data_IF_648996253894
#
_entry.id   IF_648996253894
#
_cell.length_a   1.000
_cell.length_b   1.000
_cell.length_c   1.000
_cell.angle_alpha   90.00
_cell.angle_beta   90.00
_cell.angle_gamma   90.00
#
_symmetry.space_group_name_H-M   'P 1'
#
loop_
_entity.id
_entity.type
_entity.pdbx_description
1 polymer ?
#
# COMPACT_ATOMS: atom_id res chain seq x y z
N UNK A 1 8.84 -43.78 18.93
CA UNK A 1 10.41 -43.22 18.94
C UNK A 1 11.52 -43.39 18.46
N UNK A 2 11.42 -44.44 16.65
CA UNK A 2 12.56 -44.42 16.10
C UNK A 2 11.83 -43.18 14.85
N UNK A 3 10.80 -43.07 14.63
CA UNK A 3 9.91 -42.36 13.12
C UNK A 3 10.41 -40.89 13.31
N UNK A 4 10.51 -40.49 14.40
CA UNK A 4 11.26 -38.67 14.53
C UNK A 4 12.69 -38.79 14.55
N UNK A 5 13.51 -39.49 14.87
CA UNK A 5 14.61 -39.75 14.59
C UNK A 5 15.04 -39.90 13.44
N UNK A 6 14.65 -40.60 12.17
CA UNK A 6 14.76 -40.35 10.85
C UNK A 6 14.75 -39.12 9.80
N UNK A 7 13.67 -38.16 10.41
CA UNK A 7 12.76 -37.08 9.62
C UNK A 7 14.21 -36.56 9.99
N UNK A 8 14.62 -36.42 11.01
CA UNK A 8 16.01 -35.26 12.04
C UNK A 8 16.89 -35.42 10.93
N UNK A 9 17.44 -36.62 10.69
CA UNK A 9 18.01 -37.51 10.18
C UNK A 9 18.12 -37.00 8.47
N UNK A 10 17.44 -37.00 7.91
CA UNK A 10 16.60 -36.74 6.47
C UNK A 10 17.04 -35.31 6.20
N UNK A 11 16.08 -34.47 7.38
CA UNK A 11 16.19 -33.11 7.23
C UNK A 11 17.66 -32.79 7.59
N UNK A 12 18.49 -33.51 7.92
CA UNK A 12 20.08 -32.75 8.56
C UNK A 12 20.82 -32.99 6.93
N UNK A 13 20.97 -34.13 6.55
CA UNK A 13 21.74 -34.62 5.24
C UNK A 13 21.05 -33.97 4.15
N UNK A 14 19.36 -33.37 4.04
CA UNK A 14 19.10 -32.15 3.01
C UNK A 14 19.67 -31.11 3.22
N UNK A 15 19.54 -30.17 4.48
CA UNK A 15 20.62 -28.92 4.73
C UNK A 15 21.99 -28.81 4.46
N UNK A 16 22.42 -30.04 4.87
CA UNK A 16 23.84 -30.06 4.27
C UNK A 16 24.29 -30.15 2.53
N UNK A 17 23.08 -31.09 1.78
CA UNK A 17 23.55 -31.00 0.60
C UNK A 17 22.53 -29.57 -0.36
N UNK A 18 22.52 -29.01 0.10
CA UNK A 18 21.51 -27.74 0.08
C UNK A 18 23.07 -26.41 0.58
N UNK A 19 23.30 -26.80 1.57
CA UNK A 19 24.90 -25.44 1.88
C UNK A 19 26.09 -25.94 0.53
N UNK A 20 26.00 -27.34 0.42
CA UNK A 20 27.24 -27.66 0.03
C UNK A 20 26.71 -27.22 -1.91
N UNK A 21 25.66 -27.26 -2.55
CA UNK A 21 25.12 -26.69 -4.04
C UNK A 21 25.07 -25.06 -3.85
N UNK A 22 24.78 -24.64 -2.61
CA UNK A 22 25.14 -22.82 -2.56
C UNK A 22 26.87 -22.63 -2.67
N UNK A 23 27.65 -23.65 -1.75
CA UNK A 23 28.86 -23.27 -2.34
C UNK A 23 29.52 -23.86 -3.83
N UNK A 24 29.02 -24.62 -4.50
CA UNK A 24 29.29 -25.06 -5.65
C UNK A 24 28.93 -23.61 -6.73
N UNK A 25 27.52 -23.37 -6.26
CA UNK A 25 27.21 -22.48 -7.34
C UNK A 25 27.96 -20.89 -6.66
N UNK A 26 27.95 -20.34 -5.94
CA UNK A 26 29.18 -19.35 -5.55
C UNK A 26 30.63 -19.32 -5.89
N UNK A 27 30.93 -20.35 -5.71
CA UNK A 27 32.48 -20.63 -7.05
C UNK A 27 32.48 -20.79 -8.46
N UNK A 28 31.03 -21.12 -9.06
CA UNK A 28 30.45 -21.04 -10.38
C UNK A 28 30.58 -19.43 -11.06
N UNK A 29 30.00 -18.81 -9.88
CA UNK A 29 29.84 -17.02 -10.44
C UNK A 29 31.44 -16.31 -10.05
N UNK A 30 32.27 -16.52 -10.60
CA UNK A 30 33.25 -15.76 -10.85
C UNK A 30 33.17 -14.81 -12.23
N UNK A 31 32.80 -13.53 -12.47
CA UNK A 31 32.45 -12.96 -13.78
C UNK A 31 33.62 -13.56 -14.43
N UNK A 32 33.75 -13.88 -15.91
CA UNK A 32 34.74 -13.55 -16.77
C UNK A 32 34.64 -12.24 -17.44
N UNK A 33 34.82 -11.41 -17.06
CA UNK A 33 35.20 -9.72 -18.32
C UNK A 33 35.00 -10.36 -19.27
N UNK A 34 34.07 -10.13 -19.91
CA UNK A 34 33.89 -9.74 -22.00
C UNK A 34 33.28 -8.98 -21.83
N UNK A 35 33.54 -8.18 -23.45
CA UNK A 35 33.10 -7.16 -23.90
C UNK A 35 31.93 -7.60 -24.70
N UNK A 36 31.12 -6.52 -25.28
CA UNK A 36 30.17 -6.46 -25.74
C UNK A 36 30.09 -7.42 -26.90
N UNK A 37 28.93 -7.97 -27.51
CA UNK A 37 28.98 -8.04 -28.91
C UNK A 37 27.08 -7.76 -29.25
N UNK A 38 26.80 -7.49 -30.18
CA UNK A 38 25.61 -7.25 -30.40
C UNK A 38 24.56 -8.16 -30.90
N UNK A 39 23.34 -7.99 -30.60
CA UNK A 39 22.19 -8.67 -31.45
C UNK A 39 22.11 -10.16 -31.31
N UNK A 40 21.06 -10.97 -31.04
CA UNK A 40 19.85 -10.76 -31.47
C UNK A 40 19.05 -11.15 -30.59
N UNK A 41 17.74 -11.17 -30.23
CA UNK A 41 16.57 -11.54 -29.37
C UNK A 41 15.62 -12.20 -29.80
N UNK A 42 14.96 -13.56 -29.57
CA UNK A 42 13.99 -13.80 -29.62
C UNK A 42 12.95 -13.81 -28.78
N UNK A 43 11.85 -12.79 -28.75
CA UNK A 43 11.19 -12.17 -27.39
C UNK A 43 10.09 -13.29 -26.74
N UNK A 44 10.57 -13.87 -25.76
CA UNK A 44 9.55 -14.52 -24.70
C UNK A 44 9.20 -13.29 -23.66
N UNK A 45 7.58 -13.05 -23.84
CA UNK A 45 7.52 -11.63 -22.66
C UNK A 45 8.01 -12.35 -21.25
N UNK A 46 8.99 -11.85 -20.57
CA UNK A 46 9.45 -12.12 -19.05
C UNK A 46 8.10 -10.42 -18.68
N UNK A 47 7.53 -10.83 -17.56
CA UNK A 47 6.71 -9.88 -17.00
C UNK A 47 7.87 -9.18 -15.87
N UNK A 48 8.53 -8.31 -16.37
CA UNK A 48 9.43 -7.53 -15.78
C UNK A 48 8.23 -6.56 -15.11
N UNK A 49 8.48 -7.10 -13.59
CA UNK A 49 7.49 -5.78 -12.39
C UNK A 49 8.27 -4.10 -12.75
N UNK A 50 7.42 -3.30 -13.51
CA UNK A 50 7.54 -1.69 -13.37
C UNK A 50 8.00 -1.10 -12.15
N UNK A 51 8.85 -1.64 -11.42
CA UNK A 51 9.66 -0.49 -10.69
C UNK A 51 10.20 -0.10 -11.88
N UNK A 52 9.61 1.29 -12.42
CA UNK A 52 10.24 2.21 -12.84
C UNK A 52 11.67 3.08 -12.64
N UNK A 53 12.44 2.41 -12.48
CA UNK A 53 13.79 2.72 -12.37
C UNK A 53 13.53 4.44 -13.67
N UNK A 54 13.72 5.62 -12.96
CA UNK A 54 13.52 6.84 -13.74
C UNK A 54 15.12 6.80 -15.26
N UNK A 55 13.78 6.73 -16.58
CA UNK A 55 15.15 7.37 -17.43
C UNK A 55 16.29 8.16 -17.00
N UNK A 56 17.41 7.95 -17.60
CA UNK A 56 18.82 8.52 -17.30
C UNK A 56 18.41 9.97 -17.81
N UNK A 57 17.87 11.03 -16.72
CA UNK A 57 18.46 12.07 -16.86
C UNK A 57 20.02 12.14 -16.91
N UNK A 58 19.93 12.46 -18.19
CA UNK A 58 22.05 12.91 -18.43
C UNK A 58 22.90 13.29 -16.96
N UNK A 59 23.95 12.08 -17.10
CA UNK A 59 25.12 12.83 -16.67
C UNK A 59 25.73 14.35 -16.77
N UNK A 60 24.74 14.85 -15.49
CA UNK A 60 25.57 15.88 -15.56
C UNK A 60 26.51 15.95 -14.35
N UNK A 61 27.73 16.49 -14.90
CA UNK A 61 29.11 16.38 -13.76
C UNK A 61 29.21 16.29 -12.55
N UNK A 62 29.41 15.74 -11.64
CA UNK A 62 29.36 15.60 -10.48
C UNK A 62 29.71 17.30 -9.35
N UNK A 63 30.37 18.33 -10.08
CA UNK A 63 30.43 19.04 -9.33
C UNK A 63 29.62 20.59 -8.80
N UNK A 64 28.16 20.01 -9.40
CA UNK A 64 27.33 21.40 -9.22
C UNK A 64 26.12 20.87 -7.95
N UNK A 65 26.25 20.09 -7.48
CA UNK A 65 24.76 20.18 -5.85
C UNK A 65 25.34 20.95 -5.07
N UNK A 66 24.51 21.74 -5.67
CA UNK A 66 24.83 23.09 -4.36
C UNK A 66 23.67 22.71 -3.10
N UNK A 67 24.58 23.18 -2.01
CA UNK A 67 23.90 22.37 -0.55
C UNK A 67 22.40 22.98 -1.08
N UNK A 68 21.85 21.90 -0.53
CA UNK A 68 20.31 21.81 -0.55
C UNK A 68 19.47 22.83 0.81
N UNK A 69 18.94 23.33 0.44
CA UNK A 69 18.99 24.09 1.82
C UNK A 69 17.96 23.45 2.93
N UNK A 70 18.51 22.89 4.22
CA UNK A 70 17.75 22.19 5.40
C UNK A 70 16.16 22.34 5.04
N UNK A 71 15.12 21.86 4.46
CA UNK A 71 13.76 21.70 4.41
C UNK A 71 13.12 21.36 5.36
N UNK A 72 12.01 22.02 5.95
CA UNK A 72 11.16 21.64 7.37
C UNK A 72 10.45 20.61 6.62
N UNK A 73 10.93 18.65 6.85
CA UNK A 73 10.22 17.81 6.37
C UNK A 73 9.08 17.63 7.11
N UNK A 74 8.46 18.01 8.55
CA UNK A 74 7.84 17.91 9.60
C UNK A 74 7.74 18.56 10.84
N UNK A 75 6.31 18.28 11.64
CA UNK A 75 6.32 19.52 12.78
C UNK A 75 5.89 18.01 14.02
N UNK A 76 6.27 18.30 14.77
CA UNK A 76 5.90 17.87 16.29
C UNK A 76 4.78 18.72 16.73
N UNK A 77 3.51 18.42 16.87
CA UNK A 77 2.76 19.23 18.03
C UNK A 77 2.52 18.69 19.60
N UNK A 78 3.47 19.56 20.58
CA UNK A 78 3.55 18.71 21.78
C UNK A 78 2.60 19.97 22.48
N UNK A 79 2.03 19.02 23.69
CA UNK A 79 1.19 19.56 24.91
C UNK A 79 2.30 20.37 25.76
N UNK A 80 1.42 21.46 26.51
CA UNK A 80 2.39 22.12 27.44
C UNK A 80 2.79 21.62 28.47
N UNK A 81 2.87 20.20 29.03
CA UNK A 81 3.75 19.42 29.52
C UNK A 81 4.73 18.50 28.49
N UNK A 82 5.39 19.17 27.09
CA UNK A 82 6.27 18.56 26.34
C UNK A 82 6.19 17.29 25.62
N UNK A 83 4.56 16.59 26.29
CA UNK A 83 4.02 15.64 25.88
C UNK A 83 3.80 15.98 23.95
N UNK A 84 4.12 14.51 23.46
CA UNK A 84 3.94 14.30 21.98
C UNK A 84 2.64 14.35 21.87
N UNK A 85 1.13 15.25 20.97
CA UNK A 85 -0.02 14.87 20.73
C UNK A 85 -0.05 14.64 19.34
N UNK A 86 0.18 15.11 18.09
CA UNK A 86 0.68 14.56 16.98
C UNK A 86 2.09 14.67 16.41
N UNK A 87 2.10 14.49 15.23
CA UNK A 87 3.39 14.32 13.74
C UNK A 87 2.14 14.87 12.52
N UNK A 88 2.79 16.07 12.01
CA UNK A 88 2.69 16.02 10.49
C UNK A 88 4.06 16.16 9.82
N UNK A 89 4.29 14.97 8.73
CA UNK A 89 5.51 14.92 8.13
C UNK A 89 5.13 15.11 6.50
N UNK A 90 5.75 15.55 5.98
CA UNK A 90 6.39 15.06 4.64
C UNK A 90 6.74 13.69 4.11
N UNK A 91 6.04 12.81 3.36
CA UNK A 91 6.26 11.56 2.85
C UNK A 91 6.94 11.26 1.43
N UNK A 92 7.93 10.58 1.22
CA UNK A 92 8.11 10.53 0.06
C UNK A 92 8.18 9.52 0.02
N UNK A 93 7.56 8.29 0.70
CA UNK A 93 6.88 6.85 0.49
C UNK A 93 5.31 7.71 -0.13
N UNK A 94 5.14 7.17 -1.34
CA UNK A 94 3.59 7.23 -2.09
C UNK A 94 2.73 6.88 -1.00
N UNK A 95 1.98 7.31 -0.17
CA UNK A 95 0.92 6.61 0.28
C UNK A 95 -0.44 6.58 -0.37
N UNK A 96 -0.88 5.69 -0.37
CA UNK A 96 -2.28 5.56 -1.29
C UNK A 96 -3.29 5.64 -0.43
N UNK A 97 -4.46 6.89 -0.99
CA UNK A 97 -5.25 7.09 -0.58
C UNK A 97 -6.31 5.77 -1.00
N UNK A 98 -6.83 5.80 0.75
CA UNK A 98 -8.27 4.51 0.88
C UNK A 98 -8.94 5.05 1.80
N UNK A 99 -10.67 4.82 1.72
CA UNK A 99 -11.25 5.42 2.52
C UNK A 99 -11.76 6.67 2.35
N UNK A 100 -12.44 7.53 3.08
CA UNK A 100 -13.52 8.59 3.06
C UNK A 100 -12.74 9.78 2.39
N UNK A 101 -13.38 10.06 1.09
CA UNK A 101 -12.99 11.89 0.77
C UNK A 101 -13.75 12.81 1.16
N UNK A 102 -14.48 12.67 2.28
CA UNK A 102 -15.27 14.09 2.93
C UNK A 102 -14.44 14.17 4.18
N UNK A 103 -13.36 13.65 4.78
CA UNK A 103 -12.35 14.31 5.87
C UNK A 103 -11.58 15.25 5.31
N UNK A 104 -12.42 16.10 6.34
CA UNK A 104 -12.55 17.96 6.23
C UNK A 104 -11.31 18.42 7.23
N UNK A 105 -10.13 18.63 7.04
CA UNK A 105 -9.14 19.55 7.65
C UNK A 105 -9.65 20.65 8.41
N UNK A 106 -9.79 21.31 9.70
CA UNK A 106 -10.28 22.97 9.76
C UNK A 106 -9.30 23.88 9.56
N UNK A 107 -9.86 24.69 8.62
CA UNK A 107 -9.27 25.89 8.21
C UNK A 107 -8.19 26.32 9.39
N UNK A 108 -7.54 26.43 10.53
CA UNK A 108 -6.50 26.79 11.35
C UNK A 108 -5.25 25.88 10.76
N UNK A 109 -5.70 24.10 10.98
CA UNK A 109 -4.61 23.61 10.75
C UNK A 109 -4.12 23.37 8.79
N UNK A 110 -5.03 23.78 8.00
CA UNK A 110 -5.00 23.39 6.61
C UNK A 110 -3.98 24.96 6.64
N UNK A 111 -4.36 26.25 6.98
CA UNK A 111 -3.48 26.88 6.79
C UNK A 111 -1.99 27.14 7.78
N UNK A 112 -2.11 26.43 8.57
CA UNK A 112 -0.59 26.14 9.29
C UNK A 112 0.16 25.17 7.96
N UNK A 113 -0.39 23.82 7.67
CA UNK A 113 0.33 22.98 6.79
C UNK A 113 0.62 23.75 5.53
N UNK A 114 -0.30 24.37 4.62
CA UNK A 114 0.07 25.20 3.22
C UNK A 114 1.18 25.78 3.62
N UNK A 115 1.63 26.70 4.49
CA UNK A 115 2.27 28.04 5.01
C UNK A 115 3.84 27.45 5.17
N UNK A 116 3.39 25.98 6.06
CA UNK A 116 5.32 25.78 6.55
C UNK A 116 5.24 24.54 5.66
N UNK A 117 5.00 23.91 5.03
CA UNK A 117 4.64 22.14 4.48
C UNK A 117 4.82 22.30 3.39
N UNK A 118 5.58 22.77 2.32
CA UNK A 118 5.38 22.70 1.07
C UNK A 118 5.72 21.33 0.50
N UNK A 119 4.79 21.12 -0.43
CA UNK A 119 4.97 19.04 -1.21
C UNK A 119 5.27 19.62 -2.20
N UNK A 120 6.13 19.00 -3.01
CA UNK A 120 7.10 18.70 -3.69
C UNK A 120 6.20 17.96 -5.03
N UNK A 121 6.32 17.30 -6.66
CA UNK A 121 5.96 16.64 -7.03
C UNK A 121 6.26 15.32 -6.04
N UNK A 122 5.34 14.02 -6.24
CA UNK A 122 4.97 12.69 -5.41
C UNK A 122 5.65 12.63 -4.54
N UNK A 123 4.99 14.10 -3.64
CA UNK A 123 5.41 14.28 -2.02
C UNK A 123 3.76 13.80 -1.55
N UNK A 124 3.37 13.78 -0.24
CA UNK A 124 2.50 13.40 0.38
C UNK A 124 2.59 13.76 1.91
N UNK A 125 1.38 14.66 2.55
CA UNK A 125 1.67 15.28 3.77
C UNK A 125 0.88 13.48 4.40
N UNK A 126 1.54 13.54 5.57
CA UNK A 126 1.06 12.69 6.81
C UNK A 126 0.49 13.34 8.30
N UNK A 127 -0.44 13.28 8.77
CA UNK A 127 -1.08 13.73 9.61
C UNK A 127 -1.40 12.42 10.84
N UNK A 128 -0.07 12.14 12.22
CA UNK A 128 0.07 11.31 13.02
C UNK A 128 -1.17 11.69 14.27
N UNK A 129 -1.47 11.10 14.64
CA UNK A 129 -2.32 11.46 15.99
C UNK A 129 -2.01 10.20 17.30
N UNK A 130 -1.14 10.80 18.23
CA UNK A 130 -0.33 10.07 19.00
C UNK A 130 -1.03 9.73 20.35
N UNK A 131 -1.65 10.90 20.37
CA UNK A 131 -2.70 10.97 21.58
C UNK A 131 -4.01 11.87 21.58
N UNK A 132 -5.15 11.06 22.40
CA UNK A 132 -6.30 12.12 22.32
C UNK A 132 -6.30 13.07 23.33
N UNK A 133 -6.66 14.43 23.25
CA UNK A 133 -6.67 15.24 24.07
C UNK A 133 -7.78 16.44 24.04
N UNK A 134 -8.07 17.08 25.30
CA UNK A 134 -9.15 17.70 25.08
C UNK A 134 -9.47 19.16 24.01
N UNK A 135 -10.92 19.36 23.40
CA UNK A 135 -10.25 20.12 22.34
C UNK A 135 -9.92 21.79 22.38
N UNK A 136 -9.90 21.97 23.75
CA UNK A 136 -9.42 23.37 24.42
C UNK A 136 -7.65 23.31 24.22
N UNK A 137 -7.25 22.39 24.41
CA UNK A 137 -5.54 22.20 24.64
C UNK A 137 -4.66 22.98 23.37
N UNK A 138 -4.09 24.04 24.07
CA UNK A 138 -3.34 24.59 23.06
C UNK A 138 -1.69 24.19 22.66
N UNK A 139 -0.81 24.14 21.74
CA UNK A 139 -0.38 23.00 21.17
C UNK A 139 0.89 23.88 20.69
N UNK A 140 2.17 23.44 21.12
CA UNK A 140 3.19 24.08 20.70
C UNK A 140 3.83 23.31 19.19
N UNK A 141 4.63 23.94 18.40
CA UNK A 141 5.19 23.14 17.33
C UNK A 141 6.80 23.11 17.26
N UNK A 142 7.33 22.37 17.15
CA UNK A 142 8.33 22.32 17.02
C UNK A 142 8.88 21.24 15.09
N UNK A 143 9.41 22.00 14.61
CA UNK A 143 10.02 22.00 13.32
C UNK A 143 10.80 20.73 13.53
N UNK A 144 10.88 19.88 12.27
CA UNK A 144 11.96 18.67 11.83
C UNK A 144 12.50 18.88 10.68
N UNK A 145 13.84 18.67 10.90
CA UNK A 145 14.46 18.46 8.84
C UNK A 145 14.26 17.33 8.88
N UNK A 146 14.99 17.09 7.41
CA UNK A 146 15.83 15.77 6.86
C UNK A 146 15.77 14.41 7.62
N UNK A 147 16.64 14.57 8.51
CA UNK A 147 17.48 13.54 9.35
C UNK A 147 16.65 13.21 10.88
N UNK A 148 15.52 14.01 10.65
CA UNK A 148 14.85 13.79 11.96
C UNK A 148 14.62 14.32 13.60
N UNK A 149 15.71 15.85 12.89
CA UNK A 149 16.38 16.50 13.81
C UNK A 149 15.33 17.86 14.30
N UNK A 150 15.06 17.76 15.58
CA UNK A 150 14.49 19.55 15.83
C UNK A 150 15.22 20.85 15.36
N UNK A 151 15.23 21.18 14.55
CA UNK A 151 15.56 22.54 14.11
C UNK A 151 15.48 24.26 15.01
N UNK A 152 15.06 23.37 15.97
CA UNK A 152 14.67 24.62 17.36
C UNK A 152 13.92 24.21 18.51
N UNK A 153 13.49 25.13 19.28
CA UNK A 153 12.24 24.80 20.44
C UNK A 153 11.32 24.99 20.57
N UNK A 154 10.40 24.17 21.07
CA UNK A 154 9.16 24.21 20.59
C UNK A 154 8.32 25.85 20.76
N UNK A 155 7.50 25.62 19.94
CA UNK A 155 6.62 27.84 19.81
C UNK A 155 5.65 27.73 19.65
N UNK A 156 4.59 28.13 20.64
CA UNK A 156 3.12 28.31 20.49
C UNK A 156 2.53 29.01 19.36
N UNK A 157 1.98 27.90 18.54
CA UNK A 157 1.26 28.43 17.14
C UNK A 157 -0.20 28.46 17.09
N UNK A 158 -0.76 28.18 18.11
CA UNK A 158 -2.17 29.36 17.83
C UNK A 158 -3.24 27.88 17.80
N UNK A 159 -2.94 27.31 17.48
CA UNK A 159 -3.53 25.89 17.28
C UNK A 159 -3.98 24.89 18.67
N UNK A 160 -4.90 24.28 18.58
CA UNK A 160 -5.42 23.29 19.22
C UNK A 160 -5.60 21.89 18.95
N UNK A 161 -5.17 21.36 20.22
CA UNK A 161 -5.86 19.61 19.40
C UNK A 161 -7.16 19.26 18.96
N UNK A 162 -8.28 20.66 19.16
CA UNK A 162 -9.60 20.52 18.56
C UNK A 162 -9.33 20.67 16.90
N UNK A 163 -8.68 21.81 16.42
CA UNK A 163 -8.06 21.62 15.33
C UNK A 163 -7.72 20.76 14.45
N UNK A 164 -7.50 19.45 14.47
CA UNK A 164 -6.86 18.22 14.49
C UNK A 164 -8.35 17.37 14.22
N UNK A 165 -8.07 16.53 13.57
CA UNK A 165 -9.61 15.69 12.83
C UNK A 165 -9.28 14.64 14.27
N UNK A 166 -10.37 14.46 14.86
CA UNK A 166 -10.54 13.61 15.92
C UNK A 166 -10.31 12.04 15.46
N UNK A 167 -8.98 11.04 16.06
CA UNK A 167 -8.96 9.94 15.38
C UNK A 167 -10.05 8.95 16.03
N UNK A 168 -11.33 8.80 14.90
CA UNK A 168 -11.89 7.42 15.04
C UNK A 168 -11.23 6.52 15.58
N UNK A 169 -11.43 5.47 16.60
CA UNK A 169 -11.00 4.43 16.52
C UNK A 169 -11.68 3.64 15.07
N UNK A 170 -11.17 3.10 13.85
CA UNK A 170 -11.50 2.16 13.35
C UNK A 170 -11.44 0.92 14.03
N UNK A 171 -12.88 0.10 14.13
CA UNK A 171 -12.71 -1.15 14.53
C UNK A 171 -12.11 -1.68 13.42
N UNK A 172 -11.34 -3.06 13.40
CA UNK A 172 -10.96 -4.04 12.59
C UNK A 172 -12.50 -4.74 11.85
N UNK A 173 -13.65 -4.82 12.79
CA UNK A 173 -14.66 -5.36 12.30
C UNK A 173 -15.50 -4.16 11.24
N UNK A 174 -15.77 -2.84 12.00
CA UNK A 174 -16.08 -1.89 10.79
C UNK A 174 -14.93 -1.88 9.72
N UNK A 175 -13.91 -1.85 9.38
CA UNK A 175 -13.13 -1.93 8.28
C UNK A 175 -13.52 -3.02 7.51
N UNK A 176 -13.47 -3.94 8.08
CA UNK A 176 -13.98 -5.34 7.55
C UNK A 176 -14.99 -5.03 6.36
N UNK A 177 -16.28 -4.85 7.40
CA UNK A 177 -17.19 -4.43 6.60
C UNK A 177 -17.35 -3.26 5.32
N UNK A 178 -16.52 -2.38 6.14
CA UNK A 178 -16.88 -1.44 4.91
C UNK A 178 -16.12 -1.83 3.74
N UNK A 179 -14.97 -2.33 3.68
CA UNK A 179 -14.35 -3.00 2.52
C UNK A 179 -15.19 -4.11 1.62
N UNK A 180 -15.89 -4.74 2.54
CA UNK A 180 -16.71 -5.76 1.83
C UNK A 180 -17.96 -5.12 1.28
N UNK A 181 -18.05 -3.96 1.20
CA UNK A 181 -19.71 -3.49 0.92
C UNK A 181 -19.20 -2.68 -0.05
N UNK A 182 -18.04 -2.16 0.10
CA UNK A 182 -17.50 -1.01 -0.91
C UNK A 182 -17.00 -1.93 -2.34
N UNK A 183 -16.30 -2.87 -2.00
CA UNK A 183 -16.32 -3.83 -3.14
C UNK A 183 -17.57 -4.99 -3.62
N UNK A 184 -18.97 -5.25 -2.80
CA UNK A 184 -19.95 -5.25 -3.08
C UNK A 184 -20.66 -4.44 -4.04
N UNK A 185 -20.56 -3.35 -3.84
CA UNK A 185 -20.95 -1.80 -4.57
C UNK A 185 -20.53 -2.16 -6.10
N UNK A 186 -19.12 -1.95 -6.07
CA UNK A 186 -18.17 -2.03 -7.49
C UNK A 186 -18.41 -3.42 -8.82
N UNK A 187 -18.68 -4.45 -7.59
CA UNK A 187 -18.71 -5.48 -8.27
C UNK A 187 -20.28 -5.33 -9.22
N UNK A 188 -21.25 -5.04 -8.42
CA UNK A 188 -22.67 -4.93 -8.42
C UNK A 188 -22.68 -4.00 -10.00
N UNK A 189 -21.74 -3.01 -10.17
CA UNK A 189 -21.77 -2.21 -11.40
C UNK A 189 -20.72 -2.78 -12.38
N UNK A 190 -20.30 -3.46 -12.35
CA UNK A 190 -19.74 -4.85 -13.66
C UNK A 190 -20.76 -5.63 -13.37
N UNK A 191 -21.50 -6.52 -12.41
CA UNK A 191 -22.00 -7.26 -12.86
C UNK A 191 -23.46 -7.23 -13.44
N UNK A 192 -23.51 -5.74 -13.48
CA UNK A 192 -24.90 -5.25 -14.38
C UNK A 192 -24.77 -5.19 -15.79
N UNK A 193 -23.12 -4.94 -16.09
CA UNK A 193 -22.41 -5.01 -17.72
C UNK A 193 -22.40 -6.42 -18.46
N UNK A 194 -22.21 -7.16 -17.86
CA UNK A 194 -22.13 -8.43 -18.15
C UNK A 194 -23.35 -9.39 -18.96
N UNK A 195 -23.77 -10.15 -19.59
CA UNK A 195 -24.76 -10.80 -20.31
C UNK A 195 -25.51 -11.71 -18.97
N UNK A 196 -26.41 -12.12 -20.10
CA UNK A 196 -27.92 -13.05 -18.93
C UNK A 196 -27.03 -14.13 -18.36
N UNK A 197 -26.17 -14.79 -19.45
CA UNK A 197 -25.48 -16.31 -19.01
C UNK A 197 -24.27 -16.02 -18.26
N UNK A 198 -23.35 -15.02 -18.40
CA UNK A 198 -22.43 -14.72 -17.63
C UNK A 198 -22.90 -14.19 -15.96
N UNK A 199 -24.29 -13.41 -16.02
CA UNK A 199 -24.93 -13.17 -14.54
C UNK A 199 -25.09 -14.50 -14.12
N UNK A 200 -25.93 -15.40 -14.75
CA UNK A 200 -26.07 -16.35 -13.84
C UNK A 200 -24.96 -17.53 -13.08
N UNK A 201 -23.89 -17.12 -13.59
CA UNK A 201 -23.37 -17.94 -13.47
C UNK A 201 -22.19 -17.06 -12.35
N UNK A 202 -22.21 -15.92 -12.15
CA UNK A 202 -21.60 -15.37 -11.28
C UNK A 202 -22.54 -15.21 -9.69
N UNK A 203 -24.03 -15.13 -10.38
CA UNK A 203 -24.56 -15.34 -9.10
C UNK A 203 -24.34 -16.87 -8.68
N UNK A 204 -24.21 -17.82 -9.04
CA UNK A 204 -24.14 -19.26 -8.69
C UNK A 204 -22.81 -19.41 -8.18
N UNK A 205 -22.13 -18.21 -8.30
CA UNK A 205 -20.18 -18.47 -7.67
C UNK A 205 -20.31 -17.73 -6.76
N UNK A 206 -21.13 -17.15 -6.29
CA UNK A 206 -21.23 -15.86 -4.89
C UNK A 206 -21.55 -17.00 -3.59
N UNK A 207 -22.21 -17.97 -4.19
CA UNK A 207 -22.14 -19.22 -2.93
C UNK A 207 -20.87 -20.44 -3.33
N UNK A 208 -20.87 -20.50 -4.44
CA UNK A 208 -19.96 -21.73 -4.72
C UNK A 208 -18.88 -21.43 -5.61
N UNK A 209 -17.85 -21.10 -5.53
CA UNK A 209 -16.69 -20.18 -6.23
C UNK A 209 -16.06 -21.61 -7.56
N UNK A 210 -16.87 -22.43 -6.88
CA UNK A 210 -16.29 -23.80 -7.75
C UNK A 210 -17.18 -23.73 -9.70
N UNK A 211 -18.17 -22.54 -9.09
CA UNK A 211 -19.39 -22.46 -10.65
C UNK A 211 -18.34 -21.65 -11.47
N UNK A 212 -17.40 -20.86 -11.50
CA UNK A 212 -16.43 -20.41 -12.18
C UNK A 212 -15.12 -21.52 -12.76
N UNK A 213 -15.00 -22.72 -12.05
CA UNK A 213 -14.16 -23.57 -12.77
C UNK A 213 -15.11 -24.46 -14.20
N UNK A 214 -14.13 -24.15 -14.99
CA UNK A 214 -14.75 -25.00 -16.52
C UNK A 214 -15.87 -23.61 -17.04
N UNK A 215 -16.02 -22.36 -16.80
CA UNK A 215 -16.36 -21.26 -17.54
C UNK A 215 -15.63 -20.61 -18.84
N UNK A 216 -16.38 -20.55 -19.89
CA UNK A 216 -15.46 -19.87 -21.60
C UNK A 216 -15.52 -18.48 -21.27
N UNK A 217 -16.19 -17.66 -20.23
CA UNK A 217 -16.26 -16.15 -20.10
C UNK A 217 -15.32 -15.62 -20.37
N UNK A 218 -14.85 -14.89 -21.16
CA UNK A 218 -13.48 -13.99 -21.31
C UNK A 218 -13.87 -12.31 -21.59
N UNK A 219 -15.37 -12.46 -21.48
CA UNK A 219 -15.88 -10.75 -21.29
C UNK A 219 -15.26 -9.78 -20.12
N UNK A 220 -14.52 -8.79 -20.64
CA UNK A 220 -14.28 -7.89 -19.76
C UNK A 220 -15.04 -7.37 -17.99
N UNK A 221 -16.28 -7.26 -18.76
CA UNK A 221 -17.84 -7.14 -17.43
C UNK A 221 -17.10 -8.47 -16.72
N UNK A 222 -17.25 -9.92 -17.04
CA UNK A 222 -17.46 -11.34 -16.59
C UNK A 222 -16.21 -11.09 -15.67
N UNK A 223 -14.71 -10.75 -16.05
CA UNK A 223 -13.37 -10.69 -15.70
C UNK A 223 -12.96 -9.95 -14.42
N UNK A 224 -14.43 -8.73 -14.51
CA UNK A 224 -14.19 -7.36 -13.38
C UNK A 224 -14.73 -8.26 -12.27
N UNK A 225 -15.89 -9.08 -12.94
CA UNK A 225 -16.91 -9.17 -11.60
C UNK A 225 -16.35 -10.28 -11.06
N UNK A 226 -15.52 -11.32 -11.91
CA UNK A 226 -14.87 -12.19 -10.79
C UNK A 226 -13.73 -11.88 -10.13
N UNK A 227 -13.04 -11.00 -10.59
CA UNK A 227 -11.89 -9.95 -9.67
C UNK A 227 -12.45 -9.22 -8.21
N UNK A 228 -13.41 -8.74 -8.71
CA UNK A 228 -14.17 -8.20 -7.39
C UNK A 228 -14.87 -9.00 -6.44
N UNK A 229 -15.41 -10.04 -6.80
CA UNK A 229 -15.74 -11.21 -6.10
C UNK A 229 -14.99 -12.30 -5.20
N UNK A 230 -13.87 -12.42 -5.83
CA UNK A 230 -12.58 -13.04 -5.67
C UNK A 230 -11.75 -12.27 -4.45
N UNK A 231 -12.33 -10.60 -4.50
CA UNK A 231 -11.73 -9.95 -3.80
C UNK A 231 -12.56 -9.60 -2.33
N UNK A 232 -13.69 -10.17 -2.56
CA UNK A 232 -14.87 -9.80 -1.40
C UNK A 232 -14.26 -11.41 -0.55
N UNK A 233 -14.98 -12.60 -1.36
CA UNK A 233 -14.09 -14.00 -0.61
C UNK A 233 -12.88 -13.56 0.02
N UNK A 234 -11.86 -13.10 -0.19
CA UNK A 234 -10.42 -12.62 0.01
C UNK A 234 -10.82 -12.26 1.31
N UNK A 235 -11.08 -11.01 1.63
CA UNK A 235 -11.65 -10.19 2.57
C UNK A 235 -11.84 -10.85 3.83
N UNK A 236 -13.22 -11.80 3.11
CA UNK A 236 -14.19 -12.46 4.63
C UNK A 236 -13.28 -13.99 4.88
N UNK A 237 -12.48 -14.57 4.37
CA UNK A 237 -12.04 -15.89 4.21
C UNK A 237 -10.96 -15.43 5.36
N UNK A 238 -10.92 -16.28 6.64
CA UNK A 238 -10.06 -16.54 7.74
C UNK A 238 -8.84 -17.65 7.51
N UNK A 239 -9.31 -18.10 6.62
CA UNK A 239 -7.79 -19.85 6.58
C UNK A 239 -6.82 -18.85 5.63
N UNK A 240 -5.97 -19.33 6.19
CA UNK A 240 -4.70 -18.68 5.46
C UNK A 240 -4.27 -19.82 4.23
N UNK A 241 -4.25 -20.54 4.00
CA UNK A 241 -4.30 -21.63 3.10
C UNK A 241 -5.53 -21.41 1.87
N UNK A 242 -6.86 -21.47 2.31
CA UNK A 242 -7.79 -20.82 1.58
C UNK A 242 -7.32 -19.64 0.86
N UNK A 243 -7.11 -18.34 1.75
CA UNK A 243 -6.84 -16.78 1.11
C UNK A 243 -5.49 -17.36 0.37
N UNK A 244 -4.31 -18.28 -0.06
CA UNK A 244 -3.47 -18.17 -0.82
C UNK A 244 -4.46 -18.75 -2.20
N UNK A 245 -4.94 -19.97 -2.27
CA UNK A 245 -5.91 -20.41 -2.97
C UNK A 245 -6.48 -19.12 -4.11
N UNK A 246 -7.39 -18.45 -2.92
CA UNK A 246 -7.68 -17.49 -3.65
C UNK A 246 -7.17 -16.01 -4.71
N UNK A 247 -6.12 -15.76 -3.57
CA UNK A 247 -4.93 -15.39 -4.53
C UNK A 247 -4.80 -15.77 -5.90
N UNK A 248 -4.33 -17.13 -5.96
CA UNK A 248 -3.63 -17.55 -7.04
C UNK A 248 -4.96 -17.75 -8.39
N UNK A 249 -6.02 -17.73 -8.39
CA UNK A 249 -7.22 -17.42 -8.72
C UNK A 249 -7.42 -15.99 -9.46
N UNK A 250 -7.47 -15.12 -8.11
CA UNK A 250 -7.38 -13.66 -8.75
C UNK A 250 -6.33 -13.31 -9.75
N UNK A 251 -4.97 -14.08 -9.08
CA UNK A 251 -4.13 -13.74 -10.12
C UNK A 251 -3.85 -14.01 -11.49
N UNK A 252 -4.95 -15.01 -11.60
CA UNK A 252 -5.45 -15.85 -13.01
C UNK A 252 -6.61 -15.10 -13.88
N UNK A 253 -7.31 -14.38 -12.79
CA UNK A 253 -8.52 -13.85 -14.18
C UNK A 253 -7.22 -12.46 -14.23
N UNK A 254 -6.41 -11.75 -13.24
CA UNK A 254 -5.81 -10.26 -14.03
C UNK A 254 -4.70 -10.83 -15.30
N UNK A 255 -4.28 -11.87 -15.09
CA UNK A 255 -3.60 -12.18 -16.55
C UNK A 255 -3.96 -12.44 -17.63
N UNK A 256 -5.67 -12.69 -17.98
CA UNK A 256 -6.22 -12.98 -18.71
C UNK A 256 -6.36 -11.69 -19.68
N UNK A 257 -6.00 -11.95 -21.26
CA UNK A 257 -5.85 -11.28 -22.49
C UNK A 257 -6.53 -9.94 -22.07
N UNK A 258 -7.91 -10.17 -21.90
CA UNK A 258 -9.38 -9.67 -22.08
C UNK A 258 -9.75 -8.30 -20.71
N UNK A 259 -8.68 -8.53 -19.86
CA UNK A 259 -8.76 -8.02 -18.76
C UNK A 259 -8.25 -6.50 -18.52
N UNK A 260 -9.02 -5.91 -18.20
CA UNK A 260 -8.39 -4.80 -18.32
C UNK A 260 -8.95 -3.72 -16.44
N UNK A 261 -7.21 -3.49 -16.11
CA UNK A 261 -7.74 -2.57 -14.76
C UNK A 261 -8.31 -1.34 -14.65
N UNK A 262 -9.30 -0.81 -13.87
CA UNK A 262 -9.44 0.07 -12.94
C UNK A 262 -9.05 0.99 -12.15
N UNK A 263 -9.18 2.01 -12.17
CA UNK A 263 -8.64 2.83 -11.02
C UNK A 263 -9.50 2.40 -9.57
N UNK A 264 -10.40 1.84 -10.14
CA UNK A 264 -11.53 1.61 -8.67
C UNK A 264 -10.94 -0.16 -8.51
N UNK A 265 -10.60 -0.67 -8.98
CA UNK A 265 -9.98 -1.88 -8.56
C UNK A 265 -8.49 -2.17 -8.30
N UNK A 266 -7.56 -1.18 -8.78
CA UNK A 266 -6.47 -0.67 -8.24
C UNK A 266 -6.71 0.07 -6.75
N UNK A 267 -7.35 0.75 -6.40
CA UNK A 267 -7.79 1.02 -5.20
C UNK A 267 -8.25 -0.02 -3.45
N UNK A 268 -8.87 -0.59 -4.27
CA UNK A 268 -9.93 -1.48 -3.88
C UNK A 268 -8.82 -2.87 -3.27
N UNK A 269 -7.98 -3.48 -4.52
CA UNK A 269 -6.79 -4.60 -4.45
C UNK A 269 -6.00 -4.30 -3.58
N UNK A 270 -5.45 -3.14 -3.67
CA UNK A 270 -4.87 -2.70 -2.71
C UNK A 270 -4.58 -2.68 -1.20
N UNK A 271 -6.07 -2.39 -1.22
CA UNK A 271 -7.09 -2.22 0.30
C UNK A 271 -6.76 -3.77 1.15
N UNK A 272 -7.19 -5.00 -0.21
CA UNK A 272 -7.64 -6.13 0.50
C UNK A 272 -6.14 -6.41 0.85
N UNK A 273 -4.93 -6.56 -0.43
CA UNK A 273 -3.97 -6.89 0.13
C UNK A 273 -3.03 -6.08 1.79
N UNK A 274 -3.51 -5.01 1.86
CA UNK A 274 -3.17 -4.67 3.01
C UNK A 274 -3.95 -4.87 4.18
N UNK A 275 -4.95 -4.78 4.48
CA UNK A 275 -5.77 -6.07 5.31
C UNK A 275 -5.48 -7.33 4.83
N UNK A 276 -5.03 -8.15 4.40
CA UNK A 276 -4.74 -9.07 3.96
C UNK A 276 -2.81 -10.03 4.66
N UNK A 277 -1.76 -8.17 4.39
CA UNK A 277 -0.56 -8.67 4.60
C UNK A 277 -0.26 -7.83 6.14
N UNK A 278 -1.08 -6.76 6.74
CA UNK A 278 -0.81 -5.94 7.48
C UNK A 278 -1.74 -6.19 8.77
N UNK A 279 -1.89 -7.58 8.94
CA UNK A 279 -1.73 -8.32 10.21
C UNK A 279 -0.84 -8.28 10.72
N UNK A 280 0.34 -8.39 10.26
CA UNK A 280 1.72 -8.11 11.10
C UNK A 280 2.24 -6.50 11.40
N UNK A 281 1.55 -5.54 11.45
CA UNK A 281 2.19 -4.38 11.35
C UNK A 281 0.87 -3.44 12.48
N UNK A 282 1.02 -3.48 13.90
CA UNK A 282 0.17 -1.66 14.12
C UNK A 282 0.17 -0.77 13.67
N UNK A 283 -0.61 -0.60 12.78
CA UNK A 283 -0.32 0.92 11.95
C UNK A 283 -2.02 1.54 12.29
N UNK A 284 -1.94 2.78 13.65
CA UNK A 284 -2.67 3.31 14.09
C UNK A 284 -2.62 4.70 12.63
N UNK A 285 -4.34 4.81 11.90
CA UNK A 285 -4.17 5.62 10.74
C UNK A 285 -3.91 6.78 10.42
N UNK A 286 -3.73 7.36 9.99
CA UNK A 286 -3.03 8.82 9.37
C UNK A 286 -3.76 9.47 8.22
N UNK A 287 -4.21 10.49 8.14
CA UNK A 287 -4.58 11.07 7.25
C UNK A 287 -3.61 11.67 6.20
N UNK A 288 -3.55 11.39 4.65
CA UNK A 288 -2.57 11.76 3.46
C UNK A 288 -3.49 13.01 3.16
N UNK A 289 -3.05 13.80 2.53
CA UNK A 289 -2.86 14.48 1.45
C UNK A 289 -2.26 14.36 -0.02
N UNK A 290 -2.42 13.88 -0.95
CA UNK A 290 -1.61 13.17 -1.89
C UNK A 290 -1.25 14.71 -2.79
N UNK A 291 -0.14 15.07 -3.62
CA UNK A 291 0.20 16.02 -4.69
C UNK A 291 -0.81 16.20 -5.66
N UNK A 292 -1.67 15.54 -6.17
CA UNK A 292 -2.74 15.37 -6.97
C UNK A 292 -3.85 17.15 -6.83
N UNK A 293 -3.67 17.31 -7.84
CA UNK A 293 -4.42 19.01 -7.85
C UNK A 293 -5.97 18.41 -6.80
N UNK A 294 -6.63 17.57 -6.64
CA UNK A 294 -7.51 17.89 -5.61
C UNK A 294 -7.91 18.48 -4.43
N UNK A 295 -6.11 18.38 -3.27
CA UNK A 295 -6.21 18.99 -1.71
C UNK A 295 -6.69 18.78 -1.26
N UNK A 296 -7.79 16.84 -1.48
CA UNK A 296 -8.27 16.15 -0.44
C UNK A 296 -7.47 15.54 0.23
N UNK A 297 -8.06 15.14 1.74
CA UNK A 297 -7.52 14.41 2.43
C UNK A 297 -8.39 12.90 2.58
N UNK A 298 -7.62 12.20 3.10
CA UNK A 298 -7.81 10.41 3.37
C UNK A 298 -7.39 9.37 4.17
N UNK A 299 -7.51 8.83 3.95
CA UNK A 299 -7.18 7.84 5.14
C UNK A 299 -6.11 6.64 4.44
N UNK A 300 -4.83 7.25 5.30
CA UNK A 300 -3.83 6.47 4.66
C UNK A 300 -3.08 4.89 5.49
N UNK A 301 -2.70 3.94 4.39
CA UNK A 301 -2.02 2.64 4.91
C UNK A 301 -0.38 2.42 4.61
N UNK A 302 0.04 2.59 5.61
CA UNK A 302 1.38 2.64 5.82
C UNK A 302 1.89 1.28 4.73
N UNK A 303 2.42 1.17 3.59
CA UNK A 303 2.77 0.34 3.84
C UNK A 303 5.05 0.20 3.83
#
# INVERSE_FOLDING_TARGET
>A
MSNDFDFFLILSVLAILFVLWLLIRSFKTQPKTKEPSINTEKKKAVRIERIHSKAQSTCTSPNDIKPKKPRVMGFLFLLNDKSIFAYVRVSSVGAQAWGDETIEIKAPLLRFIERFLRTEDQESLLIDIIREEGPSADLLAQAIDEKGMPLGEPYPVGLKAGDFPMPQPIYLKQLKRWTVQSLTMAYHSAFYRSTAAEMAILMKAENNLAALKNTSFDSGAFLLSEAYLLLIKLVEESCHHKRSQLWNRYWGVIEHDNFRYTEQLDRLERLVISQTFVQTQKLPFLLMRTSTSSGKWYNALNY
#
